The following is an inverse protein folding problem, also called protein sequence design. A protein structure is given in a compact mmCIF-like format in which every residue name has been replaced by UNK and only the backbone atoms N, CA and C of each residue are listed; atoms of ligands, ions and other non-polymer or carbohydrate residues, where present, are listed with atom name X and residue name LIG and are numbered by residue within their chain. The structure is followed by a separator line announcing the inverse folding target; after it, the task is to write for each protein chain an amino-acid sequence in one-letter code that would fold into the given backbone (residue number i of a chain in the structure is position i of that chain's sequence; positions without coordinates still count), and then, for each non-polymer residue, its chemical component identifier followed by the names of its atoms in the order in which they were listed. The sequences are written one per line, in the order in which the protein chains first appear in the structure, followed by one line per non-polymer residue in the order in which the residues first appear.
data_IF_498902160270
#
_entry.id   IF_498902160270
#
_cell.length_a   1.000
_cell.length_b   1.000
_cell.length_c   1.000
_cell.angle_alpha   90.00
_cell.angle_beta   90.00
_cell.angle_gamma   90.00
#
_symmetry.space_group_name_H-M   'P 1'
#
loop_
_entity.id
_entity.type
_entity.pdbx_description
1 polymer ?
#
# COMPACT_ATOMS: atom_id res chain seq x y z
N UNK A 1 2.13 1.55 4.39
CA UNK A 1 2.53 1.69 2.46
C UNK A 1 4.28 1.39 2.55
N UNK A 2 4.75 0.35 2.10
CA UNK A 2 6.34 0.15 1.87
C UNK A 2 7.09 1.15 0.55
N UNK A 3 7.52 2.05 0.24
CA UNK A 3 8.68 2.14 -0.65
C UNK A 3 9.78 1.63 -0.60
N UNK A 4 10.47 1.56 -1.79
CA UNK A 4 11.36 1.26 -1.97
C UNK A 4 12.00 1.53 -3.30
N UNK A 5 13.36 1.37 -3.47
CA UNK A 5 14.02 2.00 -4.59
C UNK A 5 15.20 0.27 -5.06
N UNK A 6 14.76 -0.25 -5.36
CA UNK A 6 15.77 -2.01 -5.66
C UNK A 6 16.67 -1.92 -6.32
N UNK A 7 16.59 -1.13 -7.53
CA UNK A 7 17.90 -0.58 -8.48
C UNK A 7 17.91 0.72 -9.16
N UNK A 8 19.01 1.04 -9.11
CA UNK A 8 19.37 2.57 -10.11
C UNK A 8 19.20 1.85 -11.81
N UNK A 9 19.02 3.13 -12.49
CA UNK A 9 19.36 2.86 -14.15
C UNK A 9 19.89 4.09 -14.92
N UNK A 10 20.30 3.63 -15.81
CA UNK A 10 21.56 5.11 -16.29
C UNK A 10 20.39 5.17 -17.94
N UNK A 11 19.94 6.39 -17.47
CA UNK A 11 19.32 6.88 -19.08
C UNK A 11 19.71 7.98 -19.78
N UNK A 12 19.66 7.99 -20.51
CA UNK A 12 19.91 9.35 -21.73
C UNK A 12 18.82 10.36 -21.43
N UNK A 13 19.22 11.79 -20.98
CA UNK A 13 18.63 12.97 -21.07
C UNK A 13 17.92 13.21 -22.60
N UNK A 14 17.24 14.53 -22.71
CA UNK A 14 16.48 14.82 -23.88
C UNK A 14 17.90 15.65 -24.65
N UNK A 15 18.67 16.03 -24.01
CA UNK A 15 19.98 17.26 -24.45
C UNK A 15 20.96 16.09 -24.62
N UNK A 16 20.48 14.29 -24.68
CA UNK A 16 22.00 13.44 -24.91
C UNK A 16 22.99 13.56 -23.49
N UNK A 17 22.45 14.15 -22.68
CA UNK A 17 23.97 13.68 -21.21
C UNK A 17 22.93 12.60 -20.39
N UNK A 18 23.86 12.10 -20.18
CA UNK A 18 23.51 10.49 -19.21
C UNK A 18 22.78 11.17 -17.91
N UNK A 19 22.08 10.47 -16.95
CA UNK A 19 21.97 10.70 -15.64
C UNK A 19 21.11 9.35 -14.96
N UNK A 20 21.75 9.13 -13.96
CA UNK A 20 20.79 7.61 -12.95
C UNK A 20 19.69 8.49 -12.72
N UNK A 21 19.25 7.27 -12.90
CA UNK A 21 17.19 7.33 -12.50
C UNK A 21 17.15 6.43 -11.24
N UNK A 22 16.12 6.79 -10.19
CA UNK A 22 15.80 5.72 -9.17
C UNK A 22 14.94 4.91 -9.21
N UNK A 23 14.50 3.84 -9.41
CA UNK A 23 12.91 3.08 -9.72
C UNK A 23 12.55 2.79 -8.53
N UNK A 24 11.99 3.79 -7.91
CA UNK A 24 10.56 3.75 -6.82
C UNK A 24 9.48 2.43 -7.20
N UNK A 25 9.87 1.53 -6.68
CA UNK A 25 8.68 0.84 -5.67
C UNK A 25 7.74 0.91 -5.15
N UNK A 26 6.36 1.16 -4.94
CA UNK A 26 5.74 1.06 -3.88
C UNK A 26 4.79 0.20 -3.90
N UNK A 27 4.80 -0.69 -2.92
CA UNK A 27 4.59 -2.05 -2.53
C UNK A 27 5.17 -3.43 -3.35
N UNK A 28 6.51 -3.53 -4.04
CA UNK A 28 7.04 -4.29 -4.62
C UNK A 28 6.97 -3.81 -6.12
N UNK A 29 6.02 -2.96 -6.63
CA UNK A 29 5.96 -2.86 -7.70
C UNK A 29 6.33 -1.68 -7.99
N UNK A 30 6.80 -1.37 -9.56
CA UNK A 30 7.22 -0.15 -10.18
C UNK A 30 6.21 0.80 -10.29
N UNK A 31 6.57 1.72 -9.48
CA UNK A 31 5.81 3.32 -9.43
C UNK A 31 5.94 4.26 -10.30
N UNK A 32 7.10 4.60 -10.38
CA UNK A 32 8.04 5.50 -11.04
C UNK A 32 9.45 5.73 -10.90
N UNK A 33 10.50 6.34 -12.41
CA UNK A 33 12.00 6.29 -12.18
C UNK A 33 11.59 7.64 -12.06
N UNK A 34 12.84 8.22 -10.83
CA UNK A 34 12.90 9.72 -10.85
C UNK A 34 14.48 9.75 -10.99
N UNK A 35 15.11 10.89 -11.43
CA UNK A 35 16.81 11.72 -10.86
C UNK A 35 16.64 11.93 -9.82
N UNK A 36 17.92 12.02 -8.66
CA UNK A 36 18.03 12.83 -7.97
C UNK A 36 17.62 14.35 -7.70
N UNK A 37 17.82 15.01 -8.36
CA UNK A 37 17.14 16.21 -8.88
C UNK A 37 15.60 16.54 -8.77
N UNK A 38 14.65 15.47 -8.82
CA UNK A 38 13.59 15.58 -8.89
C UNK A 38 13.17 15.35 -7.14
N UNK A 39 14.12 14.53 -6.72
CA UNK A 39 13.27 14.22 -4.92
C UNK A 39 13.92 14.98 -4.63
N UNK A 40 15.16 15.76 -4.91
CA UNK A 40 15.88 16.86 -3.96
C UNK A 40 14.65 18.24 -4.25
N UNK A 41 14.11 18.78 -5.86
CA UNK A 41 13.03 19.77 -5.67
C UNK A 41 12.24 19.09 -4.79
N UNK A 42 11.42 17.84 -4.60
CA UNK A 42 10.43 18.01 -3.82
C UNK A 42 10.32 17.87 -2.08
N UNK A 43 12.16 17.75 -1.69
CA UNK A 43 12.76 17.97 -0.58
C UNK A 43 12.36 19.38 -0.20
N UNK A 44 13.13 20.74 -1.11
CA UNK A 44 12.84 21.69 -0.74
C UNK A 44 11.52 22.49 -1.40
N UNK A 45 10.48 21.70 -1.39
CA UNK A 45 9.20 22.32 -1.90
C UNK A 45 8.59 21.63 -0.20
N UNK A 46 8.67 20.69 0.60
CA UNK A 46 8.27 19.84 1.49
C UNK A 46 9.02 20.69 2.84
N UNK A 47 10.32 21.12 2.31
CA UNK A 47 10.89 21.67 3.82
C UNK A 47 10.40 23.16 3.79
N UNK A 48 10.30 24.17 2.37
CA UNK A 48 9.50 25.12 2.92
C UNK A 48 8.19 25.46 3.26
N UNK A 49 7.61 24.15 2.91
CA UNK A 49 6.18 24.48 3.50
C UNK A 49 5.76 24.02 5.19
N UNK A 50 6.44 22.75 5.51
CA UNK A 50 6.30 22.20 6.96
C UNK A 50 7.64 22.86 7.86
N UNK A 51 8.57 23.03 7.19
CA UNK A 51 9.96 23.55 8.03
C UNK A 51 10.57 22.34 7.95
N UNK A 52 12.12 22.79 8.78
CA UNK A 52 12.99 22.07 8.47
C UNK A 52 13.17 20.87 9.47
N UNK A 53 12.56 21.27 10.89
CA UNK A 53 12.23 20.55 12.16
C UNK A 53 11.30 19.21 11.84
N UNK A 54 10.44 18.99 10.87
CA UNK A 54 9.72 18.07 10.49
C UNK A 54 10.21 17.46 9.37
N UNK A 55 10.99 17.65 8.16
CA UNK A 55 11.54 16.89 7.58
C UNK A 55 12.98 16.18 7.57
N UNK A 56 12.42 14.76 7.18
CA UNK A 56 13.58 13.54 7.24
C UNK A 56 15.03 14.48 6.53
N UNK A 57 16.11 13.74 7.23
CA UNK A 57 17.68 13.87 6.56
C UNK A 57 17.19 14.02 5.02
N UNK A 58 17.55 14.71 3.95
CA UNK A 58 17.94 14.34 2.62
C UNK A 58 19.25 14.26 2.09
N UNK A 59 20.22 13.46 1.27
CA UNK A 59 21.00 12.95 0.78
C UNK A 59 21.72 14.41 0.05
N UNK A 60 22.84 14.72 0.59
CA UNK A 60 23.04 15.92 0.24
C UNK A 60 23.92 15.53 -1.50
N UNK A 61 23.54 16.73 -1.96
CA UNK A 61 24.05 17.08 -3.36
C UNK A 61 25.99 16.96 -3.40
N UNK A 62 26.50 16.23 -3.83
CA UNK A 62 27.82 15.70 -4.09
C UNK A 62 28.50 17.15 -5.54
N UNK A 63 29.51 17.48 -5.66
CA UNK A 63 29.77 18.37 -6.65
C UNK A 63 30.71 17.31 -8.04
N UNK A 64 31.32 16.16 -7.56
CA UNK A 64 31.74 15.20 -8.34
C UNK A 64 30.83 14.50 -9.09
N UNK A 65 30.93 13.74 -10.15
CA UNK A 65 30.16 12.55 -10.69
C UNK A 65 30.36 11.59 -9.54
N UNK A 66 29.30 10.99 -9.52
CA UNK A 66 29.47 9.78 -8.48
C UNK A 66 30.00 8.52 -9.25
N UNK A 67 31.10 7.80 -7.96
CA UNK A 67 31.29 6.33 -8.26
C UNK A 67 30.02 5.18 -8.02
N UNK A 68 30.21 4.30 -8.53
CA UNK A 68 29.07 3.21 -8.59
C UNK A 68 28.81 2.98 -6.58
N UNK A 69 29.99 3.04 -5.93
CA UNK A 69 29.24 2.83 -5.08
C UNK A 69 28.64 4.48 -3.80
N UNK A 70 28.90 5.01 -4.18
CA UNK A 70 28.21 6.53 -3.96
C UNK A 70 27.08 6.23 -4.52
N UNK A 71 26.39 6.16 -5.76
CA UNK A 71 25.23 6.37 -6.31
C UNK A 71 24.22 4.66 -5.70
N UNK A 72 24.78 4.00 -4.85
CA UNK A 72 24.29 2.67 -4.19
C UNK A 72 23.99 3.43 -2.76
N UNK A 73 25.02 4.19 -1.88
CA UNK A 73 24.83 4.86 -0.71
C UNK A 73 23.86 5.96 -1.06
N UNK A 74 23.63 6.47 -2.16
CA UNK A 74 22.70 7.80 -2.30
C UNK A 74 21.40 6.73 -2.46
N UNK A 75 21.10 6.22 -2.90
CA UNK A 75 19.87 4.71 -3.22
C UNK A 75 19.74 4.65 -1.91
N UNK A 76 19.96 4.10 -1.27
CA UNK A 76 20.06 4.28 0.51
C UNK A 76 19.13 4.54 1.40
N UNK A 77 19.75 5.93 1.28
CA UNK A 77 19.66 7.26 1.70
C UNK A 77 18.29 7.98 0.99
N UNK A 78 18.05 7.72 0.10
CA UNK A 78 16.95 8.09 -0.99
C UNK A 78 15.29 7.28 -0.34
N UNK A 79 15.95 6.00 -0.72
CA UNK A 79 14.88 4.98 0.13
C UNK A 79 14.64 5.23 1.81
N UNK A 80 15.73 5.42 2.53
CA UNK A 80 15.18 5.71 3.64
C UNK A 80 14.09 7.06 4.10
N UNK A 81 14.87 8.10 3.14
CA UNK A 81 14.15 9.13 2.93
C UNK A 81 12.75 9.69 2.90
N UNK A 82 12.22 8.58 1.44
CA UNK A 82 10.86 8.39 0.86
C UNK A 82 10.03 7.13 1.86
N UNK A 83 10.70 6.50 2.57
CA UNK A 83 9.89 5.89 4.00
C UNK A 83 9.29 6.59 4.75
N UNK A 84 10.71 7.77 5.22
CA UNK A 84 10.62 8.38 6.28
C UNK A 84 9.24 9.34 6.13
N UNK A 85 9.00 10.21 4.78
CA UNK A 85 8.13 10.94 4.36
C UNK A 85 6.67 10.41 4.45
N UNK A 86 6.90 8.95 3.89
CA UNK A 86 5.82 8.72 3.92
C UNK A 86 4.71 8.06 4.88
N UNK A 87 5.66 7.35 6.27
CA UNK A 87 5.39 7.31 7.67
C UNK A 87 4.77 8.30 8.78
N UNK A 88 5.89 10.13 7.91
CA UNK A 88 4.95 10.93 8.89
C UNK A 88 3.59 11.17 8.31
N UNK A 89 3.00 11.19 9.60
CA UNK A 89 1.52 11.51 9.23
C UNK A 89 0.84 12.93 8.51
N UNK A 90 1.60 13.93 8.47
CA UNK A 90 1.80 14.80 8.23
C UNK A 90 1.70 15.09 6.78
N UNK A 91 3.55 14.65 6.71
CA UNK A 91 4.04 14.91 5.12
C UNK A 91 3.39 13.97 4.06
N UNK A 92 3.44 12.46 4.67
CA UNK A 92 2.73 11.16 3.88
C UNK A 92 1.34 11.33 3.39
N UNK A 93 0.31 12.20 3.93
CA UNK A 93 -0.68 12.59 3.50
C UNK A 93 -0.91 13.72 2.94
N UNK A 94 0.17 14.45 2.62
CA UNK A 94 0.14 16.02 1.73
C UNK A 94 0.21 16.06 0.29
N UNK A 95 -0.88 16.87 0.29
CA UNK A 95 -0.73 16.72 -1.31
C UNK A 95 0.43 16.93 -2.25
N UNK A 96 1.33 17.62 -1.90
CA UNK A 96 2.38 17.64 -2.39
C UNK A 96 3.52 16.67 -2.86
N UNK A 97 3.27 15.44 -1.61
CA UNK A 97 4.09 14.16 -1.84
C UNK A 97 3.39 13.57 -3.07
N UNK A 98 1.68 13.22 -3.02
CA UNK A 98 1.02 12.87 -3.23
C UNK A 98 0.96 12.97 -5.26
N UNK A 99 0.98 14.44 -5.69
CA UNK A 99 0.95 15.06 -6.58
C UNK A 99 2.05 14.85 -7.06
N UNK A 100 3.58 14.56 -5.49
CA UNK A 100 4.81 14.09 -7.12
C UNK A 100 4.58 12.80 -7.39
N UNK A 101 4.16 12.06 -6.61
CA UNK A 101 4.22 10.32 -7.10
C UNK A 101 2.96 10.31 -8.09
N UNK A 102 2.03 11.15 -8.48
CA UNK A 102 0.88 11.10 -9.62
C UNK A 102 1.95 11.37 -11.05
N UNK A 103 2.50 12.55 -10.75
CA UNK A 103 3.20 13.60 -12.04
C UNK A 103 4.62 12.46 -12.24
N UNK A 104 5.52 11.45 -11.21
CA UNK A 104 6.02 10.86 -11.61
C UNK A 104 5.76 9.48 -12.01
N UNK A 105 4.31 8.72 -12.00
CA UNK A 105 4.24 7.81 -12.49
C UNK A 105 3.16 7.65 -13.60
N UNK A 106 2.91 8.82 -14.15
CA UNK A 106 2.55 9.62 -15.82
C UNK A 106 3.76 9.89 -16.28
N UNK A 107 4.28 10.15 -15.78
CA UNK A 107 6.32 10.73 -16.72
C UNK A 107 6.65 9.20 -17.09
N UNK A 108 6.75 8.45 -16.07
CA UNK A 108 7.39 7.27 -16.12
C UNK A 108 7.04 6.59 -17.21
N UNK A 109 5.42 6.30 -17.41
CA UNK A 109 5.00 5.41 -18.88
C UNK A 109 4.66 5.80 -19.94
N UNK A 110 4.83 7.39 -19.68
CA UNK A 110 5.02 8.06 -20.93
C UNK A 110 3.06 8.52 -21.37
N UNK A 111 2.41 8.20 -20.60
CA UNK A 111 0.88 8.20 -20.96
C UNK A 111 0.45 9.84 -20.99
N UNK A 112 -0.01 10.19 -21.65
CA UNK A 112 -0.24 11.84 -21.51
C UNK A 112 -1.93 11.66 -21.59
N UNK A 113 -2.09 13.07 -21.01
CA UNK A 113 -3.79 13.34 -20.05
C UNK A 113 -4.51 12.71 -21.26
N UNK A 114 -5.98 12.29 -21.49
CA UNK A 114 -6.45 11.78 -22.90
C UNK A 114 -7.41 11.11 -21.90
N UNK A 115 -9.00 11.51 -22.47
CA UNK A 115 -10.19 10.63 -22.15
C UNK A 115 -9.99 9.39 -22.66
N UNK A 116 -10.37 8.40 -21.37
CA UNK A 116 -10.18 7.02 -21.88
C UNK A 116 -11.39 6.37 -20.99
N UNK A 117 -11.95 4.95 -21.32
CA UNK A 117 -13.06 4.14 -21.25
C UNK A 117 -12.10 3.05 -20.55
N UNK A 118 -12.13 3.01 -18.98
CA UNK A 118 -11.56 2.21 -18.23
C UNK A 118 -13.61 1.05 -17.50
N UNK A 119 -12.54 0.31 -17.71
CA UNK A 119 -13.56 -0.93 -16.98
C UNK A 119 -13.03 -1.66 -15.86
N UNK A 120 -14.34 -1.58 -15.05
CA UNK A 120 -13.95 -1.63 -13.47
C UNK A 120 -15.16 -2.80 -13.04
N UNK A 121 -14.38 -4.27 -12.53
CA UNK A 121 -14.72 -5.43 -12.09
C UNK A 121 -15.84 -5.33 -11.02
N UNK A 122 -16.87 -5.59 -11.04
CA UNK A 122 -17.73 -5.96 -9.48
C UNK A 122 -17.39 -7.43 -9.40
N UNK A 123 -17.72 -7.82 -8.03
CA UNK A 123 -17.38 -8.78 -7.55
C UNK A 123 -18.19 -10.49 -8.03
N UNK A 124 -19.31 -10.04 -8.80
CA UNK A 124 -19.93 -11.07 -9.54
C UNK A 124 -19.12 -11.12 -10.94
N UNK A 125 -18.56 -10.88 -11.22
CA UNK A 125 -17.43 -10.46 -12.84
C UNK A 125 -18.34 -9.97 -13.73
N UNK A 126 -19.82 -8.94 -13.46
CA UNK A 126 -20.02 -7.82 -14.13
C UNK A 126 -18.91 -6.57 -14.35
N UNK A 127 -19.08 -5.75 -15.66
CA UNK A 127 -17.98 -4.72 -16.09
C UNK A 127 -18.70 -3.39 -16.05
N UNK A 128 -18.13 -2.66 -14.81
CA UNK A 128 -19.21 -1.11 -15.16
C UNK A 128 -17.67 -0.29 -15.62
N UNK A 129 -18.19 0.38 -17.15
CA UNK A 129 -17.42 1.34 -18.05
C UNK A 129 -17.77 2.64 -17.69
N UNK A 130 -16.43 3.40 -17.51
CA UNK A 130 -16.29 5.10 -16.64
C UNK A 130 -15.49 5.20 -17.51
N UNK A 131 -15.96 6.77 -18.21
CA UNK A 131 -15.14 7.57 -18.62
C UNK A 131 -14.21 8.27 -17.77
N UNK A 132 -12.91 7.99 -18.13
CA UNK A 132 -11.96 8.96 -17.07
C UNK A 132 -10.84 9.93 -17.37
N UNK A 133 -10.56 10.69 -17.09
CA UNK A 133 -8.88 10.70 -17.56
C UNK A 133 -7.59 9.95 -17.59
N UNK A 134 -6.85 9.93 -18.24
CA UNK A 134 -5.55 8.85 -17.96
C UNK A 134 -4.81 9.29 -16.85
N UNK A 135 -5.14 10.29 -16.56
CA UNK A 135 -4.90 11.45 -14.97
C UNK A 135 -5.36 11.07 -13.94
N UNK A 136 -7.04 10.73 -13.91
CA UNK A 136 -7.69 10.94 -13.20
C UNK A 136 -7.18 9.29 -11.70
N UNK A 137 -7.50 9.99 -10.62
CA UNK A 137 -6.64 9.10 -9.44
C UNK A 137 -7.73 7.63 -8.52
N UNK A 138 -7.38 7.54 -8.03
CA UNK A 138 -7.95 6.47 -7.31
C UNK A 138 -9.52 6.81 -7.40
N UNK A 139 -9.32 7.98 -6.60
CA UNK A 139 -10.60 8.51 -5.84
C UNK A 139 -11.70 8.94 -6.97
N UNK A 140 -10.96 9.83 -7.84
CA UNK A 140 -11.94 9.91 -8.75
C UNK A 140 -12.40 9.31 -9.78
N UNK A 141 -12.09 8.04 -9.95
CA UNK A 141 -12.45 6.60 -10.19
C UNK A 141 -13.61 6.04 -10.02
N UNK A 142 -13.00 6.15 -8.45
CA UNK A 142 -13.45 5.36 -7.49
C UNK A 142 -15.72 6.66 -7.41
N UNK A 143 -15.28 7.51 -7.70
CA UNK A 143 -16.06 8.47 -7.72
C UNK A 143 -17.38 8.05 -8.84
N UNK A 144 -16.38 7.77 -10.48
CA UNK A 144 -17.24 7.81 -11.62
C UNK A 144 -17.59 6.52 -11.49
N UNK A 145 -17.04 5.47 -10.74
CA UNK A 145 -17.98 4.05 -10.02
C UNK A 145 -19.29 4.53 -9.65
N UNK A 146 -19.42 5.20 -8.59
CA UNK A 146 -20.02 5.33 -7.91
C UNK A 146 -21.34 5.95 -8.70
N UNK A 147 -20.99 6.81 -9.31
CA UNK A 147 -21.98 7.85 -9.83
C UNK A 147 -22.72 6.99 -10.94
N UNK A 148 -21.65 6.25 -11.83
CA UNK A 148 -22.62 5.28 -12.82
C UNK A 148 -23.00 4.44 -11.92
N UNK A 149 -22.85 3.74 -10.95
CA UNK A 149 -24.08 2.41 -9.98
C UNK A 149 -24.81 3.55 -9.20
N UNK A 150 -25.09 4.51 -9.24
CA UNK A 150 -26.17 5.11 -8.48
C UNK A 150 -25.65 5.32 -6.66
N UNK A 151 -24.79 4.56 -6.49
CA UNK A 151 -24.20 4.70 -5.12
C UNK A 151 -24.29 5.66 -4.25
N UNK A 152 -24.57 6.43 -3.37
CA UNK A 152 -24.71 7.40 -2.61
C UNK A 152 -23.30 7.49 -2.29
N UNK A 153 -22.87 9.01 -2.15
CA UNK A 153 -21.31 9.28 -1.68
C UNK A 153 -21.17 9.37 -0.53
N UNK A 154 -22.31 8.92 0.54
CA UNK A 154 -22.14 8.66 1.97
C UNK A 154 -21.75 6.57 2.16
N UNK A 155 -21.90 6.45 1.14
CA UNK A 155 -21.59 4.88 0.86
C UNK A 155 -19.95 5.07 -0.06
N UNK A 156 -19.81 5.93 -0.83
CA UNK A 156 -18.53 5.44 -1.39
C UNK A 156 -17.14 5.05 -1.11
N UNK A 157 -16.94 5.57 0.61
CA UNK A 157 -15.96 5.54 1.51
C UNK A 157 -16.12 3.88 2.34
N UNK A 158 -17.13 3.13 2.10
CA UNK A 158 -17.18 1.79 2.44
C UNK A 158 -16.69 0.78 1.65
N UNK A 159 -16.44 1.56 -0.33
CA UNK A 159 -15.42 0.22 -1.02
C UNK A 159 -14.41 1.09 -1.62
N UNK A 160 -13.63 0.37 -1.78
CA UNK A 160 -12.27 0.70 -2.50
C UNK A 160 -11.55 0.08 -3.87
N UNK A 161 -10.84 0.47 -4.76
CA UNK A 161 -10.41 -0.36 -6.14
C UNK A 161 -9.22 -0.83 -5.70
N UNK A 162 -9.32 -2.01 -5.81
CA UNK A 162 -8.42 -3.85 -5.98
C UNK A 162 -7.74 -3.71 -7.38
N UNK A 163 -6.50 -3.64 -7.38
CA UNK A 163 -5.83 -4.34 -8.66
C UNK A 163 -5.77 -5.99 -7.93
N UNK A 164 -6.47 -6.76 -9.18
CA UNK A 164 -6.81 -7.92 -8.83
C UNK A 164 -5.64 -8.81 -10.37
N UNK A 165 -5.47 -9.78 -10.21
CA UNK A 165 -5.37 -10.74 -11.32
C UNK A 165 -6.00 -12.70 -11.53
N UNK A 166 -6.44 -12.26 -12.91
CA UNK A 166 -7.48 -13.64 -13.07
C UNK A 166 -6.48 -14.53 -13.47
N UNK A 167 -6.57 -15.54 -12.85
CA UNK A 167 -5.53 -17.09 -13.05
C UNK A 167 -6.56 -17.19 -14.46
N UNK A 168 -5.23 -19.01 -14.85
CA UNK A 168 -6.16 -19.63 -15.98
C UNK A 168 -7.61 -20.39 -15.94
N UNK A 169 -7.40 -20.91 -14.48
CA UNK A 169 -8.26 -21.63 -13.64
C UNK A 169 -9.72 -20.93 -13.40
N UNK A 170 -9.68 -19.68 -13.48
CA UNK A 170 -10.50 -18.64 -13.49
C UNK A 170 -10.47 -17.99 -11.57
N UNK A 171 -9.20 -18.42 -11.45
CA UNK A 171 -8.51 -18.15 -9.66
C UNK A 171 -8.64 -16.19 -9.95
N UNK A 172 -8.86 -15.99 -8.62
CA UNK A 172 -8.47 -14.48 -8.48
C UNK A 172 -7.74 -13.79 -7.65
N UNK A 173 -6.70 -13.75 -7.55
CA UNK A 173 -5.46 -13.29 -6.91
C UNK A 173 -5.65 -11.43 -6.71
N UNK A 174 -5.62 -11.06 -5.20
CA UNK A 174 -6.19 -10.19 -5.10
C UNK A 174 -4.26 -9.04 -5.00
N UNK A 175 -3.69 -8.07 -5.93
CA UNK A 175 -2.25 -7.84 -5.95
C UNK A 175 -2.40 -7.03 -4.75
N UNK A 176 -2.81 -6.13 -5.04
CA UNK A 176 -3.09 -4.55 -3.88
C UNK A 176 -3.98 -4.14 -4.49
N UNK A 177 -4.57 -3.34 -2.68
CA UNK A 177 -5.40 -2.31 -2.86
C UNK A 177 -4.49 -0.53 -3.73
N UNK A 178 -5.84 -0.01 -4.46
CA UNK A 178 -5.20 1.12 -4.77
C UNK A 178 -5.24 2.40 -4.16
N UNK A 179 -4.17 3.22 -4.35
CA UNK A 179 -3.75 4.38 -3.35
C UNK A 179 -4.65 5.60 -3.57
N UNK A 180 -4.26 6.30 -2.74
CA UNK A 180 -4.90 8.15 -3.10
C UNK A 180 -3.95 8.48 -4.44
N UNK A 181 -2.68 8.02 -4.08
CA UNK A 181 -1.84 8.79 -4.91
C UNK A 181 -1.53 8.15 -6.57
N UNK A 182 -2.44 6.74 -6.71
CA UNK A 182 -2.41 6.25 -8.39
C UNK A 182 -2.64 6.61 -9.43
N UNK A 183 -2.36 6.49 -10.31
CA UNK A 183 -3.48 6.73 -11.31
C UNK A 183 -4.07 5.09 -12.01
N UNK A 184 -5.37 4.87 -11.56
CA UNK A 184 -5.23 3.67 -11.89
C UNK A 184 -5.69 2.76 -13.16
N UNK A 185 -5.70 3.57 -13.90
CA UNK A 185 -5.69 3.75 -15.98
C UNK A 185 -4.13 3.58 -16.28
N UNK A 186 -2.84 4.18 -15.93
CA UNK A 186 -1.66 4.05 -16.02
C UNK A 186 -1.21 2.74 -15.35
N UNK A 187 -1.74 2.31 -13.53
CA UNK A 187 -1.37 1.04 -13.31
C UNK A 187 -1.90 0.43 -13.47
N UNK A 188 -3.00 -0.28 -14.51
CA UNK A 188 -3.20 -1.75 -15.05
C UNK A 188 -2.39 -1.46 -16.63
N UNK A 189 -2.24 -0.54 -17.04
CA UNK A 189 -1.85 -0.30 -18.40
C UNK A 189 -0.41 -1.13 -18.52
N UNK A 190 0.32 -0.59 -17.59
CA UNK A 190 1.77 -0.28 -17.52
C UNK A 190 2.02 -2.10 -17.01
N UNK A 191 1.04 -2.82 -16.99
CA UNK A 191 1.22 -4.35 -16.38
C UNK A 191 1.51 -4.77 -17.85
N UNK A 192 0.66 -4.31 -18.98
CA UNK A 192 0.51 -4.75 -20.61
C UNK A 192 0.06 -6.27 -20.61
N UNK A 193 -0.86 -6.62 -19.72
CA UNK A 193 -1.58 -7.62 -19.65
C UNK A 193 -2.65 -8.09 -19.34
N UNK A 194 -3.48 -8.98 -19.97
CA UNK A 194 -4.99 -8.80 -20.01
C UNK A 194 -5.60 -9.30 -18.97
N UNK A 195 -4.59 -10.44 -17.81
CA UNK A 195 -5.11 -11.50 -16.90
C UNK A 195 -5.11 -9.99 -15.66
N UNK A 196 -4.96 -8.61 -15.72
CA UNK A 196 -4.83 -7.66 -14.72
C UNK A 196 -6.55 -6.88 -15.01
N UNK A 197 -7.04 -6.51 -13.54
CA UNK A 197 -8.11 -5.69 -13.88
C UNK A 197 -8.27 -5.07 -12.55
N UNK A 198 -9.27 -3.97 -12.20
CA UNK A 198 -9.62 -3.40 -11.34
C UNK A 198 -10.80 -3.76 -11.27
N UNK A 199 -10.88 -3.93 -9.52
CA UNK A 199 -12.01 -4.55 -8.98
C UNK A 199 -12.90 -3.90 -8.15
N UNK A 200 -13.89 -3.09 -8.38
CA UNK A 200 -14.91 -2.51 -6.88
C UNK A 200 -14.91 -3.74 -5.83
N UNK A 201 -14.65 -3.29 -4.11
CA UNK A 201 -14.88 -3.73 -3.13
C UNK A 201 -14.99 -3.33 -2.11
N UNK A 202 -15.92 -3.88 -0.95
CA UNK A 202 -15.78 -3.60 0.30
C UNK A 202 -14.56 -3.15 1.19
N UNK A 203 -14.57 -2.61 1.79
CA UNK A 203 -12.76 -2.46 2.14
C UNK A 203 -12.95 -1.61 3.80
N UNK A 204 -13.47 -2.27 4.42
CA UNK A 204 -13.82 -2.67 5.93
C UNK A 204 -13.78 -3.69 6.58
N UNK A 205 -13.55 -3.84 8.01
CA UNK A 205 -13.97 -5.42 8.59
C UNK A 205 -14.77 -5.41 9.48
N UNK A 206 -15.03 -4.97 9.79
CA UNK A 206 -15.85 -5.17 10.86
C UNK A 206 -17.48 -4.88 10.33
N UNK A 207 -17.85 -5.95 10.45
CA UNK A 207 -19.21 -6.58 9.57
C UNK A 207 -20.77 -5.81 10.15
N UNK A 208 -19.84 -4.93 11.40
CA UNK A 208 -21.19 -3.84 12.34
C UNK A 208 -21.49 -2.98 11.05
N UNK A 209 -20.62 -2.62 10.14
CA UNK A 209 -21.01 -1.75 8.89
C UNK A 209 -21.41 -2.02 7.90
N UNK A 210 -21.90 -3.32 7.91
CA UNK A 210 -22.47 -3.63 6.58
C UNK A 210 -24.24 -3.17 6.81
N UNK A 211 -24.39 -2.94 8.07
CA UNK A 211 -25.66 -2.37 8.25
C UNK A 211 -25.78 -1.27 7.47
N UNK A 212 -25.19 -0.45 7.63
CA UNK A 212 -24.87 0.92 6.69
C UNK A 212 -25.06 1.07 5.20
N UNK A 213 -24.39 0.06 5.14
CA UNK A 213 -24.22 -0.04 3.67
C UNK A 213 -26.04 -1.20 2.85
N UNK A 214 -26.10 -2.14 3.74
CA UNK A 214 -27.32 -2.71 3.44
C UNK A 214 -28.92 -2.14 3.47
N UNK A 215 -28.63 -0.82 4.29
CA UNK A 215 -30.16 -0.04 4.10
C UNK A 215 -30.39 0.70 2.55
N UNK A 216 -29.05 0.54 1.84
CA UNK A 216 -29.29 1.56 0.36
C UNK A 216 -29.48 -0.23 -0.31
N UNK A 217 -30.24 0.49 -1.78
CA UNK A 217 -30.74 -0.76 -2.42
C UNK A 217 -29.39 -1.02 -3.26
N UNK A 218 -28.55 -0.40 -3.72
CA UNK A 218 -27.59 -0.24 -4.55
C UNK A 218 -25.71 -0.95 -3.33
N UNK A 219 -25.72 -0.57 -2.20
CA UNK A 219 -25.19 -1.03 -1.35
C UNK A 219 -25.41 -2.68 -1.00
N UNK A 220 -26.21 -2.98 -0.55
CA UNK A 220 -27.18 -3.95 -0.63
C UNK A 220 -26.91 -5.16 -1.36
N UNK A 221 -26.74 -5.12 -3.10
CA UNK A 221 -26.71 -5.59 -4.01
C UNK A 221 -25.23 -5.55 -4.15
N UNK A 222 -24.16 -4.91 -3.98
CA UNK A 222 -22.59 -5.27 -4.25
C UNK A 222 -22.30 -6.01 -3.04
N UNK A 223 -22.52 -5.73 -1.56
CA UNK A 223 -22.42 -6.78 -0.67
C UNK A 223 -23.26 -8.21 -0.75
N UNK A 224 -24.03 -8.16 -1.11
CA UNK A 224 -24.79 -9.53 -1.87
C UNK A 224 -24.00 -9.99 -3.07
N UNK A 225 -23.07 -9.57 -4.04
CA UNK A 225 -23.03 -10.26 -4.63
C UNK A 225 -21.62 -10.70 -4.39
N UNK A 226 -21.11 -9.48 -3.54
CA UNK A 226 -19.46 -9.90 -3.17
C UNK A 226 -19.68 -11.40 -2.24
N UNK A 227 -20.93 -11.43 -1.56
CA UNK A 227 -21.19 -12.61 -0.65
C UNK A 227 -21.14 -14.03 -1.49
N UNK A 228 -22.06 -13.49 -2.41
CA UNK A 228 -21.97 -14.66 -3.08
C UNK A 228 -20.68 -15.41 -3.77
N UNK A 229 -20.20 -14.43 -4.34
CA UNK A 229 -18.91 -14.54 -5.31
C UNK A 229 -17.67 -15.22 -4.00
N UNK A 230 -17.86 -15.04 -2.77
CA UNK A 230 -16.77 -15.30 -1.69
C UNK A 230 -17.32 -16.57 -1.73
N UNK A 231 -18.57 -17.05 -1.51
CA UNK A 231 -19.22 -18.34 -1.27
C UNK A 231 -18.38 -19.16 -2.58
N UNK A 232 -18.83 -19.31 -3.51
CA UNK A 232 -18.93 -20.01 -4.53
C UNK A 232 -16.98 -19.88 -4.93
N UNK A 233 -16.46 -19.19 -4.63
CA UNK A 233 -15.16 -19.45 -4.29
C UNK A 233 -14.20 -19.92 -3.59
N UNK A 234 -15.09 -20.76 -2.39
CA UNK A 234 -14.68 -21.19 -1.01
C UNK A 234 -13.70 -20.11 0.12
N UNK A 235 -14.27 -19.12 -0.02
CA UNK A 235 -13.58 -18.14 0.53
C UNK A 235 -14.34 -18.43 2.30
N UNK A 236 -16.00 -18.26 2.25
CA UNK A 236 -16.88 -18.40 3.05
C UNK A 236 -16.95 -19.79 3.28
N UNK A 237 -16.90 -20.69 4.08
CA UNK A 237 -16.67 -22.03 4.31
C UNK A 237 -18.41 -22.22 4.65
N UNK A 238 -19.48 -23.25 4.07
CA UNK A 238 -20.47 -23.52 4.19
C UNK A 238 -20.55 -25.08 4.17
N UNK A 239 -21.43 -25.28 5.36
CA UNK A 239 -21.87 -26.95 5.27
C UNK A 239 -23.18 -27.24 4.17
N UNK A 240 -23.24 -28.40 4.32
CA UNK A 240 -24.66 -28.68 3.19
C UNK A 240 -25.57 -28.10 3.65
N UNK A 241 -26.18 -27.83 5.12
CA UNK A 241 -27.78 -27.17 5.27
C UNK A 241 -27.42 -25.79 4.93
N UNK A 242 -26.40 -25.38 5.52
CA UNK A 242 -26.24 -23.75 5.15
C UNK A 242 -26.48 -23.65 3.84
N UNK A 243 -25.72 -24.49 2.68
CA UNK A 243 -25.57 -24.30 1.45
C UNK A 243 -27.01 -24.30 0.81
N UNK A 244 -27.46 -25.34 1.25
CA UNK A 244 -29.44 -25.53 1.29
C UNK A 244 -30.18 -24.24 1.59
N UNK A 245 -29.86 -23.75 2.76
CA UNK A 245 -30.58 -22.21 2.97
C UNK A 245 -29.99 -21.03 2.19
N UNK A 246 -28.93 -21.05 2.33
CA UNK A 246 -28.38 -20.08 1.16
C UNK A 246 -29.18 -20.19 -0.29
N UNK A 247 -29.12 -21.14 -0.61
CA UNK A 247 -29.68 -21.15 -2.24
C UNK A 247 -31.04 -20.82 -2.26
N UNK A 248 -31.88 -21.31 -1.18
CA UNK A 248 -33.23 -20.75 -1.07
C UNK A 248 -33.53 -19.48 -0.95
N UNK A 249 -32.85 -19.08 -0.09
CA UNK A 249 -32.99 -17.52 -0.19
C UNK A 249 -32.31 -16.64 -1.47
N UNK A 250 -31.15 -17.22 -1.93
CA UNK A 250 -30.85 -16.84 -3.40
C UNK A 250 -32.07 -16.91 -4.30
N UNK A 251 -33.09 -18.31 -4.57
CA UNK A 251 -34.26 -18.38 -5.39
C UNK A 251 -35.50 -17.32 -4.85
N UNK A 252 -35.25 -17.33 -3.85
CA UNK A 252 -36.51 -15.76 -3.56
C UNK A 252 -35.73 -14.60 -3.45
N UNK A 253 -34.89 -13.98 -3.92
CA UNK A 253 -34.39 -13.18 -3.79
C UNK A 253 -33.77 -12.54 -2.44
N UNK A 254 -34.01 -13.17 -1.52
CA UNK A 254 -33.87 -12.49 -0.01
C UNK A 254 -32.40 -12.35 0.25
N UNK A 255 -31.91 -11.09 -1.06
CA UNK A 255 -30.73 -10.66 -0.18
C UNK A 255 -30.18 -10.38 1.31
N UNK A 256 -30.58 -9.42 1.74
CA UNK A 256 -30.74 -9.03 3.23
C UNK A 256 -30.44 -10.36 4.32
N UNK A 257 -31.32 -11.14 3.87
CA UNK A 257 -31.34 -12.36 5.24
C UNK A 257 -30.13 -13.41 4.83
N UNK A 258 -29.98 -13.47 2.89
CA UNK A 258 -28.49 -14.18 2.37
C UNK A 258 -27.58 -13.29 3.24
N UNK A 259 -27.61 -12.58 3.48
CA UNK A 259 -26.23 -11.48 3.85
C UNK A 259 -25.94 -11.95 5.87
N UNK A 260 -27.39 -11.72 6.29
CA UNK A 260 -27.11 -11.97 7.53
C UNK A 260 -26.78 -13.37 8.06
N UNK A 261 -27.44 -14.52 6.93
CA UNK A 261 -26.98 -15.90 7.17
C UNK A 261 -25.27 -16.07 7.04
N UNK A 262 -24.58 -15.13 6.04
CA UNK A 262 -23.56 -14.92 5.38
C UNK A 262 -22.52 -14.62 6.82
N UNK A 263 -23.27 -13.60 7.37
CA UNK A 263 -22.28 -12.89 8.91
C UNK A 263 -22.23 -13.78 9.57
N UNK A 264 -22.81 -15.04 9.38
CA UNK A 264 -23.06 -16.27 10.71
C UNK A 264 -21.45 -16.91 10.03
N UNK A 265 -21.55 -17.09 9.00
CA UNK A 265 -20.52 -18.64 8.55
C UNK A 265 -18.70 -18.29 8.52
N UNK A 266 -18.25 -19.03 8.99
CA UNK A 266 -16.86 -19.15 8.95
C UNK A 266 -16.01 -18.55 7.61
N UNK A 267 -15.22 -17.52 8.19
CA UNK A 267 -14.52 -16.29 6.93
C UNK A 267 -15.73 -15.62 6.23
N UNK A 268 -16.33 -15.17 6.80
CA UNK A 268 -17.37 -13.91 6.41
C UNK A 268 -16.47 -12.87 6.71
N UNK A 269 -16.49 -12.03 5.62
CA UNK A 269 -15.10 -10.92 5.81
C UNK A 269 -14.27 -10.94 5.89
N UNK A 270 -13.71 -12.36 5.37
CA UNK A 270 -12.24 -12.19 5.17
C UNK A 270 -11.61 -12.21 3.88
N UNK A 271 -9.83 -11.94 3.58
CA UNK A 271 -9.83 -12.20 2.10
C UNK A 271 -8.52 -13.25 1.88
N UNK A 272 -9.09 -14.05 1.23
CA UNK A 272 -8.05 -15.48 1.23
C UNK A 272 -6.89 -15.42 0.37
N UNK A 273 -5.70 -15.68 0.66
CA UNK A 273 -4.71 -15.54 -0.39
C UNK A 273 -4.55 -16.60 -1.02
N UNK A 274 -3.45 -16.72 -2.07
CA UNK A 274 -2.99 -17.79 -2.59
C UNK A 274 -1.83 -19.08 -1.65
N UNK A 275 -2.02 -20.08 -2.16
CA UNK A 275 -1.22 -20.81 -1.26
C UNK A 275 0.35 -20.73 -0.88
N UNK A 276 0.77 -20.24 0.12
CA UNK A 276 2.37 -19.86 0.22
C UNK A 276 2.71 -20.34 1.25
N UNK A 277 4.08 -20.10 1.69
CA UNK A 277 5.10 -20.63 2.49
C UNK A 277 5.32 -20.09 3.77
N UNK A 278 5.37 -20.46 4.86
CA UNK A 278 6.01 -20.01 5.84
C UNK A 278 6.80 -20.40 6.97
N UNK A 279 7.51 -20.10 8.07
CA UNK A 279 8.00 -20.59 9.14
C UNK A 279 8.03 -21.18 10.01
N UNK A 280 6.35 -21.09 10.55
CA UNK A 280 5.32 -21.35 11.58
C UNK A 280 4.72 -22.86 11.00
N UNK A 281 4.43 -23.48 12.10
CA UNK A 281 5.22 -23.87 13.10
C UNK A 281 6.54 -24.08 12.68
N UNK A 282 6.81 -24.57 11.80
CA UNK A 282 8.25 -25.00 11.39
C UNK A 282 8.60 -24.74 9.93
N UNK A 283 9.77 -24.10 9.58
CA UNK A 283 10.53 -23.71 8.63
C UNK A 283 9.74 -24.90 7.33
N UNK A 284 9.23 -23.92 6.40
CA UNK A 284 8.96 -24.70 5.10
C UNK A 284 7.26 -25.20 4.45
N UNK A 285 6.71 -24.54 6.01
CA UNK A 285 5.64 -25.54 6.05
C UNK A 285 4.16 -24.47 4.89
N UNK A 286 3.67 -25.75 3.98
CA UNK A 286 3.09 -24.91 3.28
C UNK A 286 1.36 -24.35 3.59
N UNK A 287 0.96 -23.11 3.45
CA UNK A 287 0.10 -22.50 4.34
C UNK A 287 -1.21 -21.65 3.42
N UNK A 288 -2.31 -21.44 3.43
CA UNK A 288 -2.80 -20.76 3.34
C UNK A 288 -3.72 -19.55 4.31
N UNK A 289 -2.92 -18.70 3.79
CA UNK A 289 -3.64 -17.28 4.93
C UNK A 289 -4.52 -16.67 4.36
N UNK A 290 -5.17 -15.92 5.57
CA UNK A 290 -6.95 -15.59 5.72
C UNK A 290 -6.66 -14.17 6.37
N UNK A 291 -6.44 -13.03 5.65
CA UNK A 291 -6.97 -11.69 6.60
C UNK A 291 -8.16 -11.37 6.84
N UNK A 292 -8.85 -11.07 8.01
CA UNK A 292 -10.35 -10.62 8.46
C UNK A 292 -10.47 -10.76 10.21
N UNK A 293 -11.69 -10.21 10.23
CA UNK A 293 -12.06 -10.30 12.05
C UNK A 293 -10.64 -9.89 13.50
N UNK A 294 -9.98 -9.38 12.54
CA UNK A 294 -8.98 -8.49 13.79
C UNK A 294 -7.67 -9.74 13.62
N UNK A 295 -7.17 -10.81 12.74
CA UNK A 295 -6.13 -11.43 12.60
C UNK A 295 -5.63 -11.93 11.63
N UNK A 296 -4.93 -12.74 11.42
CA UNK A 296 -4.81 -13.34 10.03
C UNK A 296 -4.78 -14.89 10.91
N UNK A 297 -5.56 -15.38 10.06
CA UNK A 297 -5.73 -16.73 10.26
C UNK A 297 -4.82 -17.85 9.56
N UNK A 298 -4.28 -18.78 9.92
CA UNK A 298 -3.56 -19.75 8.92
C UNK A 298 -3.61 -21.26 9.17
N UNK A 299 -4.16 -21.82 7.63
CA UNK A 299 -4.14 -23.21 7.33
C UNK A 299 -2.76 -23.68 6.87
N UNK A 300 -2.66 -24.07 8.10
CA UNK A 300 -0.81 -24.94 7.67
C UNK A 300 -1.09 -26.12 7.33
N UNK A 301 -0.51 -26.60 6.32
CA UNK A 301 -0.07 -28.53 6.35
C UNK A 301 0.81 -28.73 6.78
N UNK A 302 0.99 -29.31 7.82
CA UNK A 302 2.06 -29.93 8.28
C UNK A 302 2.80 -31.09 7.62
N UNK A 303 4.16 -31.82 7.66
CA UNK A 303 4.55 -32.53 7.52
C UNK A 303 4.21 -34.00 7.31
N UNK A 304 3.30 -34.06 8.25
CA UNK A 304 2.86 -35.77 8.26
C UNK A 304 1.09 -35.04 7.50
N UNK A 305 1.03 -34.30 6.42
CA UNK A 305 -0.19 -34.11 5.80
C UNK A 305 -1.02 -33.69 6.52
N UNK A 306 -1.74 -33.87 7.78
CA UNK A 306 -2.36 -32.79 8.62
C UNK A 306 -2.69 -31.67 8.82
N UNK A 307 -3.57 -30.84 8.63
CA UNK A 307 -4.08 -29.87 8.60
C UNK A 307 -4.19 -28.90 9.77
N UNK A 308 -3.62 -28.18 10.22
CA UNK A 308 -3.81 -27.33 11.68
C UNK A 308 -4.06 -25.85 11.19
N UNK A 309 -5.05 -25.38 11.77
CA UNK A 309 -5.00 -23.69 11.79
C UNK A 309 -4.58 -23.01 13.62
N UNK A 310 -4.51 -21.96 12.98
CA UNK A 310 -3.88 -21.02 13.61
C UNK A 310 -3.90 -19.73 13.89
N UNK A 311 -4.56 -18.78 14.95
CA UNK A 311 -5.15 -17.71 14.09
C UNK A 311 -3.98 -16.54 15.12
N UNK A 312 -3.71 -15.19 14.45
CA UNK A 312 -2.55 -14.23 15.26
C UNK A 312 -3.21 -13.02 14.97
N UNK A 313 -3.72 -12.52 16.07
CA UNK A 313 -4.54 -11.60 16.20
C UNK A 313 -3.63 -11.03 16.83
N UNK A 314 -4.09 -9.31 15.06
CA UNK A 314 -3.78 -7.95 15.35
C UNK A 314 -3.11 -7.32 16.44
N UNK A 315 -4.15 -7.50 17.54
CA UNK A 315 -4.07 -7.18 18.56
C UNK A 315 -2.48 -7.58 19.51
N UNK A 316 -1.93 -8.65 19.23
CA UNK A 316 -0.75 -9.12 19.78
C UNK A 316 0.67 -9.00 19.06
N UNK A 317 0.54 -8.43 17.44
CA UNK A 317 1.42 -8.31 16.53
C UNK A 317 2.16 -6.46 17.05
N UNK A 318 3.48 -6.78 17.31
CA UNK A 318 3.92 -5.69 17.71
C UNK A 318 4.42 -4.48 16.68
N UNK A 319 5.13 -5.48 15.48
CA UNK A 319 5.14 -4.76 14.32
C UNK A 319 5.37 -5.63 12.92
N UNK A 320 5.30 -5.62 11.97
CA UNK A 320 5.79 -6.39 10.85
C UNK A 320 6.47 -5.61 10.13
N UNK A 321 7.23 -6.07 8.88
CA UNK A 321 7.95 -5.85 7.54
C UNK A 321 7.80 -6.81 6.72
N UNK A 322 7.75 -5.71 5.10
CA UNK A 322 7.93 -6.69 4.05
C UNK A 322 9.35 -6.18 3.31
N UNK A 323 9.37 -7.49 2.89
CA UNK A 323 10.96 -7.41 2.58
C UNK A 323 10.87 -8.25 1.04
N UNK A 324 11.58 -7.83 -0.04
CA UNK A 324 11.92 -8.00 -1.12
C UNK A 324 13.41 -8.32 -0.88
N UNK A 325 13.65 -9.38 -1.78
CA UNK A 325 14.74 -9.25 -2.31
C UNK A 325 15.30 -10.67 -3.55
N UNK A 326 15.69 -9.91 -4.22
CA UNK A 326 16.03 -11.08 -5.78
C UNK A 326 16.70 -12.22 -5.73
N UNK A 327 16.08 -13.48 -6.33
CA UNK A 327 16.85 -15.39 -6.02
C UNK A 327 17.15 -15.18 -7.43
N UNK A 328 17.70 -16.03 -7.76
CA UNK A 328 18.70 -16.42 -8.87
C UNK A 328 17.92 -16.83 -9.65
N UNK A 329 17.15 -17.27 -10.41
CA UNK A 329 16.58 -18.31 -11.21
C UNK A 329 17.47 -19.46 -11.83
N UNK A 330 17.55 -20.02 -10.97
CA UNK A 330 18.09 -21.76 -11.03
C UNK A 330 17.39 -22.50 -11.87
N UNK A 331 17.68 -22.53 -13.61
CA UNK A 331 17.50 -23.03 -14.48
C UNK A 331 18.29 -23.93 -15.32
N UNK A 332 17.76 -25.09 -14.65
CA UNK A 332 18.28 -26.27 -15.21
C UNK A 332 18.44 -26.12 -16.40
N UNK A 333 20.01 -26.47 -16.93
CA UNK A 333 20.35 -26.64 -18.58
C UNK A 333 20.65 -25.70 -19.14
N UNK A 334 21.54 -24.63 -19.88
CA UNK A 334 22.18 -24.11 -20.74
C UNK A 334 21.76 -23.70 -21.58
N UNK A 335 21.96 -22.22 -21.31
CA UNK A 335 22.79 -21.21 -22.82
C UNK A 335 22.90 -20.09 -22.32
N UNK A 336 24.54 -19.55 -22.77
CA UNK A 336 24.38 -18.47 -22.53
C UNK A 336 24.12 -17.32 -23.38
N UNK A 337 23.75 -16.53 -22.55
CA UNK A 337 23.55 -15.03 -23.30
C UNK A 337 22.00 -14.76 -23.74
N UNK A 338 21.18 -14.08 -22.25
CA UNK A 338 20.43 -13.31 -21.80
C UNK A 338 20.08 -13.07 -20.69
N UNK A 339 19.95 -11.49 -20.20
CA UNK A 339 19.75 -11.34 -18.93
C UNK A 339 18.95 -12.14 -18.08
N UNK A 340 19.76 -12.85 -17.08
CA UNK A 340 19.65 -13.38 -15.80
C UNK A 340 18.48 -13.16 -15.01
N UNK A 341 17.07 -13.88 -15.49
CA UNK A 341 15.64 -13.61 -15.31
C UNK A 341 15.93 -13.65 -13.02
N UNK A 342 16.07 -12.64 -12.31
CA UNK A 342 16.11 -12.54 -11.22
C UNK A 342 14.22 -13.02 -10.99
N UNK A 343 13.83 -13.83 -10.10
CA UNK A 343 12.64 -13.89 -9.36
C UNK A 343 13.06 -13.33 -8.44
N UNK A 344 11.78 -11.90 -7.85
CA UNK A 344 11.24 -11.46 -6.95
C UNK A 344 10.81 -12.13 -5.41
N UNK A 345 11.20 -12.32 -4.36
CA UNK A 345 10.85 -13.30 -3.20
C UNK A 345 10.46 -12.21 -2.51
N UNK A 346 8.97 -11.94 -1.98
CA UNK A 346 8.56 -11.22 -1.04
C UNK A 346 8.15 -11.83 0.33
N UNK A 347 8.52 -11.18 1.13
CA UNK A 347 8.48 -11.90 2.67
C UNK A 347 7.39 -11.07 3.43
N UNK A 348 6.56 -11.43 4.06
CA UNK A 348 5.80 -10.21 5.02
C UNK A 348 6.47 -10.99 6.24
N UNK A 349 7.17 -10.52 7.20
CA UNK A 349 7.13 -11.23 8.48
C UNK A 349 6.48 -10.04 9.70
N UNK A 350 6.10 -10.59 10.89
CA UNK A 350 5.53 -9.93 11.64
C UNK A 350 6.13 -10.75 13.42
N UNK A 351 6.42 -9.60 14.23
CA UNK A 351 6.31 -9.78 15.54
C UNK A 351 5.66 -10.51 16.25
N UNK A 352 5.60 -11.55 17.17
CA UNK A 352 3.96 -11.51 17.62
C UNK A 352 4.51 -12.26 18.95
N UNK A 353 3.37 -11.75 20.03
CA UNK A 353 3.51 -12.01 21.16
C UNK A 353 2.61 -13.70 21.77
N UNK A 354 3.47 -14.53 21.68
CA UNK A 354 3.37 -15.79 21.97
C UNK A 354 2.82 -16.11 23.10
N UNK A 355 3.18 -15.63 24.25
CA UNK A 355 2.87 -15.59 25.93
C UNK A 355 3.85 -15.05 26.19
N UNK A 356 3.16 -14.59 28.21
CA UNK A 356 4.24 -13.56 28.64
C UNK A 356 5.79 -13.34 28.34
N UNK A 357 5.91 -12.15 28.21
CA UNK A 357 7.25 -11.72 27.60
C UNK A 357 8.03 -12.74 26.60
N UNK A 358 7.02 -13.45 26.09
CA UNK A 358 7.82 -14.19 24.92
C UNK A 358 6.99 -13.93 23.40
N UNK A 359 7.80 -12.89 22.71
CA UNK A 359 7.90 -12.24 21.06
C UNK A 359 8.31 -13.54 20.42
N UNK A 360 7.94 -13.66 18.96
CA UNK A 360 8.44 -14.60 18.03
C UNK A 360 8.20 -13.72 16.74
N UNK A 361 9.00 -13.52 15.52
CA UNK A 361 9.19 -13.38 14.59
C UNK A 361 8.44 -14.59 13.74
N UNK A 362 7.52 -14.72 12.78
CA UNK A 362 6.71 -15.40 12.15
C UNK A 362 6.97 -14.77 11.07
N UNK A 363 7.33 -15.42 9.52
CA UNK A 363 7.61 -15.02 8.50
C UNK A 363 6.59 -15.86 7.48
N UNK A 364 5.61 -15.63 6.48
CA UNK A 364 4.82 -15.28 5.34
C UNK A 364 5.77 -15.61 4.47
N UNK A 365 6.43 -16.01 3.39
CA UNK A 365 6.75 -15.90 1.89
C UNK A 365 5.77 -16.06 1.00
N UNK A 366 5.13 -15.56 0.41
CA UNK A 366 4.11 -15.07 -0.44
C UNK A 366 4.26 -13.69 -1.75
N UNK A 367 4.33 -14.08 -2.67
CA UNK A 367 3.96 -12.91 -3.80
C UNK A 367 2.90 -12.08 -3.32
N UNK A 368 2.06 -11.98 -2.70
CA UNK A 368 0.97 -11.49 -2.27
C UNK A 368 1.56 -11.13 -1.03
N UNK A 369 2.48 -10.68 -0.15
CA UNK A 369 3.15 -10.76 1.03
C UNK A 369 2.42 -8.99 1.61
N UNK A 370 2.56 -8.21 0.21
CA UNK A 370 2.25 -6.64 0.10
C UNK A 370 0.75 -6.83 0.66
N UNK A 371 -0.02 -7.30 -0.14
CA UNK A 371 -1.58 -6.90 -0.07
C UNK A 371 -1.85 -7.85 1.52
N UNK A 372 -0.98 -8.80 2.16
CA UNK A 372 -1.39 -8.89 3.25
C UNK A 372 -1.13 -7.59 4.16
N UNK A 373 0.53 -7.41 4.27
CA UNK A 373 0.43 -6.15 5.18
C UNK A 373 -0.96 -4.54 4.52
N UNK A 374 -1.04 -4.67 3.39
CA UNK A 374 -1.96 -3.62 3.63
C UNK A 374 -3.57 -4.46 4.51
N UNK A 375 -3.44 -5.67 4.56
CA UNK A 375 -4.49 -6.09 5.16
C UNK A 375 -4.33 -5.30 6.63
N UNK A 376 -3.36 -5.63 7.45
CA UNK A 376 -2.75 -5.62 8.47
C UNK A 376 -2.80 -3.91 9.03
N UNK A 377 -2.54 -3.09 8.09
CA UNK A 377 -2.78 -1.57 8.07
C UNK A 377 -4.03 -1.16 8.73
N UNK A 378 -4.47 -1.87 7.37
CA UNK A 378 -6.19 -1.25 7.36
C UNK A 378 -7.22 -2.20 8.70
N UNK A 379 -6.49 -3.20 8.61
CA UNK A 379 -7.47 -3.68 10.24
C UNK A 379 -7.17 -3.04 11.49
N UNK A 380 -5.56 -2.51 11.58
CA UNK A 380 -5.24 -1.78 12.57
C UNK A 380 -5.40 -0.21 13.01
N UNK A 381 -5.95 0.56 11.39
CA UNK A 381 -6.19 2.00 11.58
C UNK A 381 -7.99 1.46 11.31
N UNK A 382 -8.40 0.56 11.31
CA UNK A 382 -10.10 0.59 11.25
C UNK A 382 -10.10 0.41 13.42
N UNK A 383 -8.99 -0.11 14.10
CA UNK A 383 -9.27 -0.67 15.18
C UNK A 383 -8.63 0.66 16.29
N UNK A 384 -8.06 2.16 15.42
CA UNK A 384 -7.52 3.18 16.06
C UNK A 384 -8.42 4.03 16.56
N UNK A 385 -9.07 4.18 15.27
CA UNK A 385 -10.56 4.64 15.00
C UNK A 385 -11.43 4.37 16.00
N UNK A 386 -11.87 3.02 16.06
CA UNK A 386 -12.49 2.63 17.20
C UNK A 386 -12.44 2.78 18.31
N UNK A 387 -11.01 2.59 19.29
CA UNK A 387 -10.65 2.92 20.19
C UNK A 387 -10.48 4.47 20.86
N UNK A 388 -10.19 5.08 19.85
CA UNK A 388 -10.36 6.78 19.39
C UNK A 388 -11.82 7.08 20.14
N UNK A 389 -12.94 6.63 20.16
CA UNK A 389 -14.14 7.01 20.16
C UNK A 389 -14.55 7.88 18.91
N UNK A 390 -13.71 7.17 17.74
CA UNK A 390 -13.47 8.19 16.45
C UNK A 390 -14.88 7.38 15.33
N UNK A 391 -15.53 8.25 14.54
CA UNK A 391 -16.63 7.43 13.49
C UNK A 391 -15.76 7.45 12.61
N UNK A 392 -15.95 5.90 12.28
CA UNK A 392 -15.46 5.55 10.94
C UNK A 392 -15.69 6.50 9.80
N UNK A 393 -17.34 6.25 9.38
CA UNK A 393 -18.07 7.44 8.52
C UNK A 393 -17.38 8.42 8.66
N UNK A 394 -16.39 9.15 9.45
CA UNK A 394 -15.22 9.85 9.77
C UNK A 394 -14.29 9.77 8.82
N UNK A 395 -13.44 8.67 9.06
CA UNK A 395 -12.18 8.25 8.59
C UNK A 395 -12.94 7.68 6.84
N UNK A 396 -13.95 6.76 6.43
CA UNK A 396 -14.48 7.05 5.38
C UNK A 396 -14.11 8.06 4.63
N UNK A 397 -14.94 8.66 4.82
CA UNK A 397 -15.42 10.23 4.53
C UNK A 397 -14.17 11.30 4.41
N UNK A 398 -13.19 11.50 5.36
CA UNK A 398 -12.22 12.00 5.15
C UNK A 398 -10.65 11.45 3.89
N UNK A 399 -11.05 10.34 3.76
CA UNK A 399 -10.62 9.82 2.36
C UNK A 399 -11.26 10.72 1.02
N UNK A 400 -12.54 10.71 0.91
CA UNK A 400 -13.02 11.44 0.09
C UNK A 400 -13.14 13.16 0.11
N UNK A 401 -13.55 13.60 1.49
CA UNK A 401 -13.64 15.30 1.41
C UNK A 401 -11.98 15.69 0.97
N UNK A 402 -11.20 15.31 0.46
CA UNK A 402 -10.01 15.95 -0.06
C UNK A 402 -9.67 16.61 -1.28
N UNK A 403 -11.53 16.09 -1.75
CA UNK A 403 -11.56 16.81 -3.28
C UNK A 403 -12.21 18.33 -2.97
N UNK A 404 -11.89 19.37 -2.98
CA UNK A 404 -12.28 20.98 -3.50
C UNK A 404 -11.67 21.53 -4.81
N UNK A 405 -12.46 21.11 -5.15
CA UNK A 405 -12.62 21.69 -6.85
C UNK A 405 -11.61 21.23 -7.81
N UNK A 406 -12.40 20.83 -9.00
CA UNK A 406 -11.95 20.21 -10.29
C UNK A 406 -11.61 22.34 -10.28
N UNK A 407 -10.02 22.39 -10.29
CA UNK A 407 -9.25 23.90 -10.78
C UNK A 407 -9.23 23.80 -12.03
N UNK A 408 -10.31 24.58 -12.89
CA UNK A 408 -10.47 24.97 -14.22
C UNK A 408 -8.86 25.29 -14.77
N UNK A 409 -7.84 24.26 -14.26
CA UNK A 409 -6.49 24.91 -14.51
C UNK A 409 -5.61 23.94 -15.22
N UNK A 410 -6.51 22.87 -15.55
CA UNK A 410 -6.26 21.41 -16.39
C UNK A 410 -6.17 21.94 -17.86
N UNK A 411 -6.01 23.14 -18.81
CA UNK A 411 -5.74 23.50 -19.64
C UNK A 411 -4.70 23.17 -20.37
N UNK A 412 -4.18 22.18 -21.71
CA UNK A 412 -2.91 21.73 -22.00
C UNK A 412 -1.88 22.73 -21.45
N UNK A 413 -1.42 23.17 -20.55
CA UNK A 413 0.03 23.60 -20.71
C UNK A 413 1.29 22.83 -21.05
N UNK A 414 1.77 23.18 -22.71
CA UNK A 414 2.94 23.07 -23.15
C UNK A 414 4.24 23.22 -22.02
N UNK A 415 4.84 22.42 -21.67
CA UNK A 415 5.86 22.30 -21.03
C UNK A 415 6.94 23.74 -20.84
N UNK A 416 6.98 24.47 -20.00
CA UNK A 416 7.77 25.15 -19.40
C UNK A 416 9.09 25.37 -19.77
N UNK A 417 10.02 25.73 -20.28
CA UNK A 417 11.96 25.58 -20.66
C UNK A 417 12.62 25.70 -19.12
N UNK A 418 13.48 24.55 -19.57
CA UNK A 418 14.29 24.72 -18.07
C UNK A 418 14.68 25.74 -17.97
N UNK A 419 14.78 25.59 -16.26
CA UNK A 419 15.20 26.76 -15.59
C UNK A 419 16.85 26.45 -15.84
N UNK A 420 17.91 27.64 -16.49
CA UNK A 420 18.85 27.61 -16.81
C UNK A 420 19.39 27.46 -15.40
N UNK A 421 20.70 27.01 -15.41
CA UNK A 421 22.02 27.63 -14.80
C UNK A 421 22.26 28.82 -14.14
N UNK A 422 22.69 29.42 -13.03
CA UNK A 422 23.06 30.74 -13.04
C UNK A 422 24.74 30.25 -12.89
N UNK A 423 25.27 31.15 -13.96
CA UNK A 423 26.86 31.03 -14.67
C UNK A 423 27.34 31.69 -13.74
N UNK A 424 29.10 31.42 -12.85
CA UNK A 424 29.44 32.12 -11.37
C UNK A 424 30.18 33.63 -12.57
N UNK A 425 29.58 34.74 -12.61
CA UNK A 425 30.24 35.86 -12.18
C UNK A 425 29.75 37.59 -12.05
N UNK A 426 29.52 37.39 -10.92
CA UNK A 426 29.74 38.95 -10.17
C UNK A 426 29.49 38.91 -8.91
N UNK A 427 30.81 40.05 -8.71
CA UNK A 427 31.05 40.37 -7.08
C UNK A 427 30.36 41.00 -6.40
N UNK A 428 30.82 40.49 -4.89
CA UNK A 428 30.53 41.67 -3.76
C UNK A 428 29.63 42.89 -3.30
N UNK A 429 30.18 43.28 -1.73
CA UNK A 429 29.50 43.93 -1.06
C UNK A 429 28.12 43.53 -0.76
N UNK A 430 27.76 43.71 0.75
CA UNK A 430 27.97 44.29 1.61
C UNK A 430 27.89 43.20 2.87
N UNK A 431 28.51 43.75 4.23
CA UNK A 431 28.65 42.74 5.80
C UNK A 431 27.25 43.71 6.22
N UNK A 432 26.59 42.75 7.24
CA UNK A 432 25.96 43.14 8.30
C UNK A 432 25.79 42.31 9.37
N UNK A 433 26.46 42.48 10.17
CA UNK A 433 26.91 41.73 11.65
C UNK A 433 25.66 42.19 12.51
N UNK A 434 24.89 41.64 13.26
CA UNK A 434 24.92 41.70 14.53
C UNK A 434 24.87 40.06 15.27
N UNK A 435 25.64 40.15 16.80
CA UNK A 435 25.82 39.33 17.97
C UNK A 435 24.52 39.51 18.85
N UNK A 436 24.04 38.22 19.25
CA UNK A 436 23.07 38.34 20.70
C UNK A 436 23.46 37.20 21.27
N UNK A 437 23.94 37.37 22.59
CA UNK A 437 24.60 36.08 23.33
C UNK A 437 23.79 35.61 24.70
N UNK A 438 23.76 34.13 24.86
CA UNK A 438 24.11 33.65 25.80
C UNK A 438 22.62 33.48 26.82
N UNK A 439 22.18 32.28 27.31
CA UNK A 439 21.91 32.02 28.32
C UNK A 439 22.17 30.46 28.54
N UNK A 440 23.18 29.70 29.60
CA UNK A 440 23.11 28.50 30.07
C UNK A 440 22.12 28.82 31.25
N UNK A 441 21.83 27.65 31.73
CA UNK A 441 21.46 26.80 33.20
C UNK A 441 22.04 25.70 33.09
N UNK A 442 22.44 24.87 33.91
CA UNK A 442 23.35 23.80 34.98
C UNK A 442 22.47 23.20 35.70
N UNK A 443 22.20 21.81 35.83
CA UNK A 443 21.92 21.47 36.97
C UNK A 443 21.23 19.73 36.81
N UNK A 444 22.47 18.78 36.79
CA UNK A 444 22.80 18.10 36.92
C UNK A 444 22.08 17.29 38.25
N UNK A 445 22.25 15.96 38.26
CA UNK A 445 22.03 15.03 39.09
C UNK A 445 21.79 13.31 38.77
N UNK A 446 22.30 12.52 38.19
CA UNK A 446 22.46 11.50 38.81
C UNK A 446 21.94 10.02 37.90
N UNK A 447 22.12 9.56 37.42
CA UNK A 447 22.81 8.14 36.95
C UNK A 447 21.84 6.78 37.82
N UNK A 448 21.68 6.12 36.37
CA UNK A 448 21.46 4.59 36.82
C UNK A 448 22.31 4.42 35.55
N UNK A 449 22.92 3.24 35.59
CA UNK A 449 23.68 2.23 34.33
C UNK A 449 22.73 1.26 34.24
N UNK A 450 22.76 0.64 33.17
CA UNK A 450 22.56 -0.88 32.61
C UNK A 450 22.94 -0.46 31.11
N UNK A 451 23.43 -1.31 30.41
CA UNK A 451 24.02 -1.58 29.45
C UNK A 451 23.09 -1.06 27.98
N UNK A 452 23.03 0.05 27.70
CA UNK A 452 22.01 -0.19 26.10
C UNK A 452 22.56 -0.46 24.79
N UNK A 453 22.58 -1.19 24.85
CA UNK A 453 22.93 -1.63 23.48
C UNK A 453 22.45 -1.25 22.26
N UNK A 454 22.99 0.07 21.62
CA UNK A 454 22.50 0.79 20.25
C UNK A 454 21.48 0.52 20.04
N UNK A 455 20.23 1.13 20.40
CA UNK A 455 18.62 1.56 19.46
C UNK A 455 19.45 2.25 18.53
N UNK A 456 19.53 2.20 16.79
CA UNK A 456 19.12 2.73 15.98
C UNK A 456 19.40 1.52 14.60
N UNK A 457 18.55 1.54 13.78
CA UNK A 457 18.40 1.01 12.43
C UNK A 457 17.33 -0.30 12.66
N UNK A 458 16.03 0.12 13.42
CA UNK A 458 14.59 -0.52 12.92
C UNK A 458 13.38 0.03 12.84
N UNK A 459 13.27 0.24 11.20
CA UNK A 459 12.02 0.30 10.05
C UNK A 459 11.08 -0.93 10.53
N UNK A 460 10.38 -0.72 11.26
CA UNK A 460 8.73 -1.90 11.31
C UNK A 460 7.89 -0.69 11.13
N UNK A 461 6.93 -1.93 10.78
CA UNK A 461 5.38 -0.92 10.83
C UNK A 461 5.19 -1.11 12.47
N UNK A 462 5.27 -0.47 13.34
CA UNK A 462 4.36 -0.46 14.76
C UNK A 462 3.09 -1.08 14.48
N UNK A 463 2.28 -1.70 15.49
CA UNK A 463 0.84 -2.14 15.79
C UNK A 463 0.39 -0.97 16.21
N UNK A 464 0.93 -0.89 17.56
CA UNK A 464 0.72 -0.31 18.50
C UNK A 464 1.87 0.62 19.64
N UNK A 465 1.45 1.38 20.43
CA UNK A 465 2.52 2.07 21.21
C UNK A 465 2.45 1.12 22.29
N UNK A 466 3.57 0.45 21.68
CA UNK A 466 3.87 -1.03 23.29
C UNK A 466 2.57 -1.73 23.53
N UNK A 467 3.54 -3.09 23.21
CA UNK A 467 2.61 -4.09 23.60
C UNK A 467 3.06 -5.11 24.68
N UNK A 468 2.08 -4.80 26.00
CA UNK A 468 2.65 -5.33 27.01
C UNK A 468 1.79 -6.42 27.51
N UNK A 469 1.83 -7.05 28.74
CA UNK A 469 0.95 -8.38 29.23
C UNK A 469 -0.19 -8.20 29.52
N UNK A 470 -0.65 -7.10 29.43
CA UNK A 470 -2.55 -6.80 29.62
C UNK A 470 -3.00 -7.23 28.21
N UNK A 471 -2.71 -7.54 26.57
CA UNK A 471 -2.72 -7.73 25.70
C UNK A 471 -2.82 -9.57 25.53
N UNK A 472 -2.70 -10.44 26.57
CA UNK A 472 -2.51 -11.41 26.87
C UNK A 472 -3.91 -12.53 27.07
#
# INVERSE_FOLDING_TARGET
MHFSIPETEVRSGENGSTYVAYNIHVNGVLHCRVRYSQLLGLHEQIKKEYGSNVVPAFPPKKIFTLTPAEVEQRREHLEKYMQAVRQDPLLGASEMFNSFLRKAQQETQQIPTEEVALDICLSNGQKVTVNILTSDQTEDVLDAVATKLDLPDELVGYFSLFLVREGVDGGLTFVRKLQEFELPYVSITSLRSSEFHILLRKSYWDMAYDGDVMDNRVGLNLLYAQTVSDIERGWILVNKDQDRQLKSLQEKGSKKEFIHLGQTLKYYGYIKFDPCITDFPEKGCQVIVSAGNNELNFHVKLPNEQMKEGSFKVTRMRCWRVTSSQVPIANGTTNSCSSSKCEVKLELAFEYLMSKDRLQWVTITSHQAIMMSICLQSMVDELMVKKSGGSIKKMLRKRHNGSIHRSDSQQAVKSPPLLDSPDPNREQIVKLSTKLSSVSLRGISASNSANDISGNDFHGNYAFEGIGDDDL
#
